data_IF_212020380119
#
_entry.id   IF_212020380119
#
_cell.length_a   1.000
_cell.length_b   1.000
_cell.length_c   1.000
_cell.angle_alpha   90.00
_cell.angle_beta   90.00
_cell.angle_gamma   90.00
#
_symmetry.space_group_name_H-M   'P 1'
#
loop_
_entity.id
_entity.type
_entity.pdbx_description
1 polymer ?
#
# COMPACT_ATOMS: atom_id res chain seq x y z
N UNK A 1 -0.29 -6.14 11.25
CA UNK A 1 0.21 -4.91 12.00
C UNK A 1 1.91 -5.28 12.34
N UNK A 2 1.51 -6.66 13.68
CA UNK A 2 2.42 -6.75 14.53
C UNK A 2 3.49 -7.99 13.54
N UNK A 3 3.45 -8.53 12.60
CA UNK A 3 3.86 -9.63 11.91
C UNK A 3 5.09 -8.47 10.98
N UNK A 4 4.78 -7.54 10.22
CA UNK A 4 5.97 -6.74 9.39
C UNK A 4 6.73 -5.78 10.46
N UNK A 5 6.14 -5.40 12.01
CA UNK A 5 6.96 -4.92 12.80
C UNK A 5 8.56 -5.54 13.32
N UNK A 6 7.97 -7.24 13.00
CA UNK A 6 8.77 -7.97 13.93
C UNK A 6 9.90 -8.73 12.72
N UNK A 7 9.55 -8.31 10.89
CA UNK A 7 10.36 -8.23 9.90
C UNK A 7 11.63 -7.12 10.32
N UNK A 8 11.22 -5.60 10.79
CA UNK A 8 12.00 -5.13 10.44
C UNK A 8 12.56 -4.63 11.67
N UNK A 9 11.90 -4.89 13.03
CA UNK A 9 12.62 -4.43 14.15
C UNK A 9 12.90 -5.34 15.27
N UNK A 10 12.99 -7.13 14.81
CA UNK A 10 13.60 -7.38 15.65
C UNK A 10 15.32 -8.36 15.47
N UNK A 11 15.81 -8.49 17.07
CA UNK A 11 16.83 -9.05 16.64
C UNK A 11 17.81 -9.69 15.62
N UNK A 12 18.68 -10.00 15.18
CA UNK A 12 19.45 -10.69 14.11
C UNK A 12 19.63 -12.20 14.68
N UNK A 13 18.87 -12.72 14.15
CA UNK A 13 18.38 -14.26 14.65
C UNK A 13 18.28 -14.95 13.45
N UNK A 14 18.42 -16.82 13.42
CA UNK A 14 17.51 -17.10 11.67
C UNK A 14 16.59 -16.92 11.94
N UNK A 15 15.67 -16.84 12.31
CA UNK A 15 13.83 -16.81 12.75
C UNK A 15 13.85 -15.54 11.62
N UNK A 16 14.51 -14.41 11.96
CA UNK A 16 14.06 -13.19 11.53
C UNK A 16 14.93 -13.19 10.13
N UNK A 17 15.62 -13.74 9.72
CA UNK A 17 16.45 -13.99 8.28
C UNK A 17 15.47 -14.72 7.94
N UNK A 18 15.12 -15.80 7.91
CA UNK A 18 14.12 -16.98 7.42
C UNK A 18 12.52 -15.13 6.68
N UNK A 19 12.66 -14.96 8.13
CA UNK A 19 11.30 -14.15 7.93
C UNK A 19 11.04 -13.06 7.14
N UNK A 20 12.18 -12.35 7.03
CA UNK A 20 12.84 -11.44 5.53
C UNK A 20 12.85 -12.03 4.30
N UNK A 21 13.64 -12.80 4.39
CA UNK A 21 13.61 -13.82 3.17
C UNK A 21 11.58 -13.77 2.80
N UNK A 22 11.10 -14.38 3.49
CA UNK A 22 9.69 -14.82 3.00
C UNK A 22 9.25 -13.70 2.59
N UNK A 23 9.19 -12.12 3.37
CA UNK A 23 8.84 -11.05 3.17
C UNK A 23 9.36 -10.22 1.88
N UNK A 24 10.59 -10.50 1.74
CA UNK A 24 11.24 -10.12 0.22
C UNK A 24 10.26 -10.86 -0.82
N UNK A 25 10.11 -12.12 -0.84
CA UNK A 25 9.51 -12.79 -1.74
C UNK A 25 7.75 -12.62 -2.11
N UNK A 26 7.44 -12.46 -1.07
CA UNK A 26 5.95 -12.67 -0.89
C UNK A 26 5.37 -10.93 -0.75
N UNK A 27 6.23 -9.95 -0.68
CA UNK A 27 5.72 -8.36 -0.78
C UNK A 27 6.39 -7.44 -1.23
N UNK A 28 7.78 -7.80 -1.32
CA UNK A 28 8.73 -6.95 -1.27
C UNK A 28 9.66 -7.44 -3.28
N UNK A 29 9.09 -8.55 -3.70
CA UNK A 29 9.31 -9.09 -5.11
C UNK A 29 8.91 -7.94 -6.00
N UNK A 30 9.56 -8.16 -7.44
CA UNK A 30 9.28 -6.98 -8.63
C UNK A 30 7.54 -7.18 -9.13
N UNK A 31 7.09 -8.12 -9.75
CA UNK A 31 5.50 -8.23 -9.55
C UNK A 31 4.91 -7.99 -8.70
N UNK A 32 5.09 -8.32 -7.38
CA UNK A 32 4.23 -7.67 -6.05
C UNK A 32 4.33 -6.51 -6.49
N UNK A 33 5.56 -5.66 -6.09
CA UNK A 33 5.59 -4.11 -6.15
C UNK A 33 5.12 -3.59 -7.67
N UNK A 34 5.14 -4.14 -8.50
CA UNK A 34 4.27 -3.77 -9.78
C UNK A 34 2.85 -3.69 -9.53
N UNK A 35 2.08 -4.82 -8.94
CA UNK A 35 0.74 -4.78 -8.77
C UNK A 35 0.14 -3.65 -7.52
N UNK A 36 1.28 -3.66 -6.68
CA UNK A 36 1.50 -2.48 -5.89
C UNK A 36 0.88 -0.98 -6.22
N UNK A 37 1.63 -1.26 -7.70
CA UNK A 37 1.66 0.64 -8.48
C UNK A 37 0.11 0.89 -8.57
N UNK A 38 -0.84 -0.15 -8.72
CA UNK A 38 -2.23 0.03 -8.85
C UNK A 38 -2.87 0.77 -7.46
N UNK A 39 -1.80 0.08 -6.21
CA UNK A 39 -2.65 0.60 -4.98
C UNK A 39 -2.51 1.98 -4.89
N UNK A 40 -1.25 1.99 -5.20
CA UNK A 40 -0.46 3.62 -4.69
C UNK A 40 -1.02 4.52 -5.39
N UNK A 41 -1.29 4.41 -6.90
CA UNK A 41 -1.97 5.12 -7.84
C UNK A 41 -3.44 5.57 -7.15
N UNK A 42 -3.99 4.65 -7.03
CA UNK A 42 -5.54 5.23 -6.15
C UNK A 42 -6.03 5.51 -5.15
N UNK A 43 -4.90 4.78 -3.75
CA UNK A 43 -5.04 5.80 -2.62
C UNK A 43 -4.43 7.17 -2.80
N UNK A 44 -3.74 7.90 -3.72
CA UNK A 44 -3.27 9.29 -4.12
C UNK A 44 -4.30 9.63 -4.62
N UNK A 45 -5.01 9.22 -5.46
CA UNK A 45 -6.06 10.02 -6.34
C UNK A 45 -7.24 10.27 -5.29
N UNK A 46 -7.42 9.06 -4.65
CA UNK A 46 -8.52 9.25 -3.42
C UNK A 46 -7.73 10.37 -2.56
N UNK A 47 -7.05 10.81 -2.13
CA UNK A 47 -6.42 11.60 -0.93
C UNK A 47 -6.05 13.04 -2.32
N UNK A 48 -6.13 13.41 -3.48
CA UNK A 48 -5.81 14.55 -4.13
C UNK A 48 -7.43 15.10 -3.71
N UNK A 49 -8.68 13.83 -4.28
CA UNK A 49 -10.24 13.95 -4.73
C UNK A 49 -10.55 14.85 -3.46
N UNK A 50 -10.05 13.91 -2.11
CA UNK A 50 -10.47 14.57 -0.86
C UNK A 50 -10.14 15.99 -0.32
N UNK A 51 -8.99 16.06 -0.65
CA UNK A 51 -8.35 17.18 -0.56
C UNK A 51 -8.68 18.57 -0.97
N UNK A 52 -9.02 18.22 -2.57
CA UNK A 52 -9.28 19.14 -3.42
C UNK A 52 -10.74 20.04 -3.22
N UNK A 53 -11.65 19.05 -2.74
CA UNK A 53 -12.42 20.08 -1.85
C UNK A 53 -12.49 20.62 -0.59
N UNK A 54 -11.52 20.71 -0.07
CA UNK A 54 -10.98 21.84 1.00
C UNK A 54 -10.23 22.72 0.88
N UNK A 55 -10.06 23.47 -0.73
CA UNK A 55 -9.24 24.44 -1.42
C UNK A 55 -9.34 25.72 -0.49
N UNK A 56 -8.79 26.21 0.30
CA UNK A 56 -8.78 27.56 0.59
C UNK A 56 -8.69 27.34 2.39
N UNK A 57 -8.67 26.03 2.53
CA UNK A 57 -8.60 25.68 3.98
C UNK A 57 -6.97 25.66 4.46
N UNK A 58 -6.61 25.47 5.52
CA UNK A 58 -5.53 24.95 6.23
C UNK A 58 -5.24 23.57 6.13
N UNK A 59 -4.26 22.87 5.45
CA UNK A 59 -4.38 21.34 5.74
C UNK A 59 -3.01 21.09 6.29
N UNK A 60 -3.12 19.71 7.18
CA UNK A 60 -1.79 18.83 7.50
C UNK A 60 -1.37 17.93 6.35
N UNK A 61 -0.25 18.48 6.08
CA UNK A 61 0.07 17.59 5.04
C UNK A 61 0.80 16.25 5.69
N UNK A 62 1.58 16.04 6.98
CA UNK A 62 1.73 14.90 7.65
C UNK A 62 0.94 14.22 7.89
N UNK A 63 -0.53 14.38 8.41
CA UNK A 63 -1.62 13.53 8.34
C UNK A 63 -2.27 13.46 7.30
N UNK A 64 -2.41 13.90 5.96
CA UNK A 64 -2.29 13.73 4.54
C UNK A 64 -1.96 12.31 4.08
N UNK A 65 -0.21 12.64 4.08
CA UNK A 65 1.01 11.59 3.98
C UNK A 65 0.97 10.57 4.80
N UNK A 66 1.08 10.58 6.07
CA UNK A 66 0.90 9.05 6.65
C UNK A 66 -0.44 8.41 6.51
N UNK A 67 -1.83 8.83 6.71
CA UNK A 67 -2.99 8.28 5.94
C UNK A 67 -3.09 7.95 4.46
N UNK A 68 -2.32 8.36 4.07
CA UNK A 68 -2.28 7.83 2.47
C UNK A 68 -1.60 6.66 2.41
N UNK A 69 0.12 7.37 3.10
CA UNK A 69 1.04 5.45 3.35
C UNK A 69 -0.05 4.46 3.78
N UNK A 70 -0.59 4.47 5.09
CA UNK A 70 -1.39 3.95 5.46
C UNK A 70 -2.21 3.25 5.46
N UNK A 71 -3.21 3.68 4.27
CA UNK A 71 -3.89 3.04 3.18
C UNK A 71 -3.59 1.67 1.97
N UNK A 72 -2.17 2.56 1.59
CA UNK A 72 -1.73 2.03 0.40
C UNK A 72 -0.58 0.88 1.04
N UNK A 73 -0.68 0.70 2.43
CA UNK A 73 -0.47 -0.78 2.99
C UNK A 73 -0.44 -1.70 3.63
N UNK A 74 -1.74 -0.66 3.80
CA UNK A 74 -3.28 -1.83 4.33
C UNK A 74 -3.83 -2.23 3.19
N UNK A 75 -4.08 -1.82 1.68
CA UNK A 75 -4.46 -2.06 0.72
C UNK A 75 -3.43 -3.28 0.21
N UNK A 76 -2.02 -3.57 0.16
CA UNK A 76 -1.18 -4.03 -0.13
C UNK A 76 -1.26 -5.61 0.55
N UNK A 77 -1.14 -5.39 2.19
CA UNK A 77 -1.29 -6.53 2.72
C UNK A 77 -2.87 -7.46 2.86
N UNK A 78 -3.82 -6.54 2.98
CA UNK A 78 -5.17 -6.77 2.93
C UNK A 78 -5.68 -7.39 1.77
N UNK A 79 -5.26 -7.03 0.80
CA UNK A 79 -5.74 -7.27 -0.51
C UNK A 79 -7.54 -6.51 -0.39
N UNK A 80 -7.30 -5.61 0.21
CA UNK A 80 -8.77 -5.52 0.12
C UNK A 80 -9.63 -4.77 -1.07
N UNK A 81 -10.19 -5.49 -1.87
CA UNK A 81 -11.33 -5.40 -2.97
C UNK A 81 -12.49 -4.81 -2.75
N UNK A 82 -12.61 -3.20 -1.97
CA UNK A 82 -13.82 -2.72 -2.08
C UNK A 82 -14.14 -1.93 -3.44
N UNK A 83 -12.99 -2.19 -4.49
CA UNK A 83 -13.78 -1.41 -5.48
C UNK A 83 -13.25 -2.53 -7.11
N UNK A 84 -13.80 -3.80 -6.45
CA UNK A 84 -13.09 -4.85 -7.96
C UNK A 84 -13.92 -4.37 -9.16
N UNK A 85 -15.44 -3.29 -9.32
CA UNK A 85 -16.24 -2.82 -10.48
C UNK A 85 -14.96 -1.90 -11.15
N UNK A 86 -13.85 -1.47 -10.57
CA UNK A 86 -13.11 -0.58 -11.05
C UNK A 86 -11.52 -0.82 -11.41
N UNK A 87 -11.62 -2.10 -10.90
CA UNK A 87 -10.19 -2.63 -11.40
C UNK A 87 -10.60 -4.13 -12.54
N UNK A 88 -11.19 -4.78 -12.17
CA UNK A 88 -11.62 -5.29 -13.50
C UNK A 88 -11.87 -4.97 -15.08
N UNK A 89 -11.99 -3.59 -15.21
CA UNK A 89 -12.36 -2.81 -16.64
C UNK A 89 -10.20 -2.33 -16.99
N UNK A 90 -9.73 -2.49 -16.18
CA UNK A 90 -7.92 -1.88 -16.59
C UNK A 90 -7.71 -3.32 -16.88
N UNK A 91 -7.40 -4.42 -16.01
CA UNK A 91 -7.23 -5.96 -16.22
C UNK A 91 -7.64 -6.34 -17.43
N UNK A 92 -9.04 -6.35 -17.90
CA UNK A 92 -9.41 -6.67 -19.74
C UNK A 92 -9.29 -5.87 -20.46
N UNK A 93 -8.80 -4.41 -20.55
CA UNK A 93 -8.33 -3.31 -21.67
C UNK A 93 -6.59 -3.64 -22.09
N UNK A 94 -5.87 -4.72 -21.56
CA UNK A 94 -4.63 -4.81 -22.02
C UNK A 94 -4.29 -6.09 -22.40
N UNK A 95 -5.21 -7.04 -22.84
CA UNK A 95 -5.16 -8.16 -23.62
C UNK A 95 -6.01 -8.06 -24.64
#
# INVERSE_FOLDING_TARGET
MTQCLYVVFSDNNSEWHNLRKIFSHEVLSNKNVDACMYFRRGEVRKTIKKNYSKIGSTIDISEIAFSTEANVLTSIVWENTSDLNAIGSYFGAEL
#
